data_IF_884788627360
#
_entry.id   IF_884788627360
#
_cell.length_a   1.000
_cell.length_b   1.000
_cell.length_c   1.000
_cell.angle_alpha   90.00
_cell.angle_beta   90.00
_cell.angle_gamma   90.00
#
_symmetry.space_group_name_H-M   'P 1'
#
loop_
_entity.id
_entity.type
_entity.pdbx_description
1 polymer ?
#
# COMPACT_ATOMS: atom_id res chain seq x y z
N UNK A 1 15.86 0.46 20.26
CA UNK A 1 15.39 0.42 19.98
C UNK A 1 14.49 -0.17 19.45
N UNK A 2 14.50 -0.02 19.46
CA UNK A 2 13.56 -0.54 19.09
C UNK A 2 12.80 0.08 18.59
N UNK A 3 12.79 -0.17 17.84
CA UNK A 3 12.18 0.17 17.43
C UNK A 3 10.95 -0.04 17.16
N UNK A 4 10.80 -0.43 17.30
CA UNK A 4 10.02 -0.66 17.55
C UNK A 4 9.04 -1.19 17.69
N UNK A 5 8.87 -1.65 17.42
CA UNK A 5 7.20 -1.50 18.06
C UNK A 5 6.32 -0.67 17.62
N UNK A 6 6.51 -0.01 17.73
CA UNK A 6 5.43 1.00 16.91
C UNK A 6 5.23 0.76 15.54
N UNK A 7 6.54 0.48 15.08
CA UNK A 7 6.68 -0.11 13.53
C UNK A 7 5.39 -0.90 13.21
N UNK A 8 5.08 -2.09 14.54
CA UNK A 8 4.63 -3.33 13.68
C UNK A 8 2.86 -2.57 13.65
N UNK A 9 2.89 -1.80 14.59
CA UNK A 9 1.74 -1.00 14.37
C UNK A 9 1.35 -0.41 13.08
N UNK A 10 1.99 0.05 12.81
CA UNK A 10 1.96 1.30 11.06
C UNK A 10 1.84 0.41 10.31
N UNK A 11 0.59 0.25 9.08
CA UNK A 11 0.94 0.16 7.69
C UNK A 11 1.87 0.62 6.84
N UNK A 12 2.21 1.89 7.59
CA UNK A 12 3.05 2.79 6.31
C UNK A 12 4.40 1.85 5.73
N UNK A 13 4.58 2.26 4.35
CA UNK A 13 5.37 1.29 3.56
C UNK A 13 5.13 0.50 3.29
N UNK A 14 4.16 -0.57 3.68
CA UNK A 14 3.67 -2.13 3.33
C UNK A 14 3.14 -1.26 1.65
N UNK A 15 4.09 -2.56 1.07
CA UNK A 15 3.67 -3.17 -0.05
C UNK A 15 2.40 -3.36 -0.67
N UNK A 16 1.26 -2.73 -1.20
CA UNK A 16 -0.02 -3.46 -1.80
C UNK A 16 -0.55 -3.17 -3.13
N UNK A 17 -1.13 -4.66 -2.98
CA UNK A 17 -1.71 -4.49 -4.66
C UNK A 17 -3.56 -4.05 -4.74
N UNK A 18 -3.93 -3.41 -5.85
CA UNK A 18 -5.14 -3.15 -5.82
C UNK A 18 -6.01 -4.20 -6.03
N UNK A 19 -7.30 -4.40 -4.81
CA UNK A 19 -8.06 -5.03 -5.49
C UNK A 19 -9.72 -5.47 -6.41
N UNK A 20 -8.95 -4.10 -6.73
CA UNK A 20 -10.20 -3.53 -8.25
C UNK A 20 -9.33 -2.40 -8.65
N UNK A 21 -10.44 -2.24 -9.77
CA UNK A 21 -9.82 -1.09 -10.57
C UNK A 21 -10.67 0.19 -10.34
N UNK A 22 -9.09 1.05 -10.32
CA UNK A 22 -9.58 2.70 -10.49
C UNK A 22 -9.29 3.27 -11.48
N UNK A 23 -9.95 3.58 -12.43
CA UNK A 23 -10.39 3.99 -13.74
C UNK A 23 -9.64 5.53 -13.99
N UNK A 24 -10.19 6.44 -12.53
CA UNK A 24 -10.16 7.57 -12.48
C UNK A 24 -8.80 7.87 -12.32
N UNK A 25 -7.97 7.22 -12.11
CA UNK A 25 -6.60 7.29 -11.82
C UNK A 25 -5.70 6.29 -12.57
N UNK A 26 -6.06 5.68 -13.72
CA UNK A 26 -5.40 5.24 -14.54
C UNK A 26 -4.55 3.38 -13.58
N UNK A 27 -5.68 3.07 -12.79
CA UNK A 27 -4.95 1.99 -12.09
C UNK A 27 -6.00 1.09 -12.52
N UNK A 28 -5.38 -0.27 -12.11
CA UNK A 28 -6.29 -1.30 -12.12
C UNK A 28 -5.70 -2.55 -11.21
N UNK A 29 -6.76 -3.37 -11.03
CA UNK A 29 -6.66 -4.21 -10.62
C UNK A 29 -5.52 -4.70 -10.50
N UNK A 30 -5.01 -5.25 -9.39
CA UNK A 30 -3.58 -5.93 -9.44
C UNK A 30 -2.04 -4.91 -9.15
N UNK A 31 -2.50 -3.76 -9.42
CA UNK A 31 -1.78 -2.81 -9.65
C UNK A 31 -0.63 -2.63 -8.27
N UNK A 32 0.47 -2.82 -8.02
CA UNK A 32 1.51 -2.62 -6.88
C UNK A 32 1.76 -1.03 -6.54
N UNK A 33 1.60 -0.80 -5.50
CA UNK A 33 1.89 0.44 -4.71
C UNK A 33 2.39 0.07 -3.28
N UNK A 34 2.97 1.37 -2.95
CA UNK A 34 3.36 1.30 -0.97
C UNK A 34 2.06 2.63 -0.44
N UNK A 35 2.40 2.01 0.73
CA UNK A 35 1.24 3.13 1.80
C UNK A 35 2.31 4.25 1.62
N UNK A 36 2.03 5.26 1.88
CA UNK A 36 3.22 6.00 2.31
C UNK A 36 2.28 6.98 3.43
N UNK A 37 0.99 7.06 3.60
CA UNK A 37 0.42 7.87 4.69
C UNK A 37 -0.80 7.28 5.32
N UNK A 38 -1.14 7.08 6.09
CA UNK A 38 -2.21 6.59 7.12
C UNK A 38 -3.46 7.33 7.03
N UNK A 39 -4.46 7.76 6.28
CA UNK A 39 -5.07 8.92 6.37
C UNK A 39 -6.51 8.61 7.75
N UNK A 40 -6.89 7.54 7.94
CA UNK A 40 -7.48 7.56 8.62
C UNK A 40 -7.57 5.69 8.95
N UNK A 41 -8.57 5.51 9.88
CA UNK A 41 -8.71 3.75 9.85
C UNK A 41 -8.78 3.20 8.78
N UNK A 42 -9.78 3.46 7.88
CA UNK A 42 -10.29 2.83 7.04
C UNK A 42 -9.74 3.43 5.13
N UNK A 43 -8.61 4.45 5.48
CA UNK A 43 -8.06 5.00 3.88
C UNK A 43 -6.58 5.14 4.28
N UNK A 44 -6.24 5.18 3.20
CA UNK A 44 -4.31 4.92 3.36
C UNK A 44 -4.33 5.64 1.79
N UNK A 45 -2.59 6.41 1.85
CA UNK A 45 -2.22 7.28 0.88
C UNK A 45 -1.70 5.92 -0.18
N UNK A 46 -2.08 5.76 -1.35
CA UNK A 46 -0.65 5.04 -1.71
C UNK A 46 -0.02 5.32 -2.98
N UNK A 47 0.94 5.41 -2.83
CA UNK A 47 1.90 5.85 -4.26
C UNK A 47 2.32 4.53 -4.87
N UNK A 48 1.60 4.87 -6.70
CA UNK A 48 2.02 3.73 -7.31
C UNK A 48 3.36 4.22 -8.25
N UNK A 49 4.50 3.07 -7.99
CA UNK A 49 5.46 3.40 -8.91
C UNK A 49 6.04 2.10 -9.75
N UNK A 50 6.60 3.04 -10.89
CA UNK A 50 6.65 2.24 -12.00
C UNK A 50 8.34 1.09 -11.65
N UNK A 51 9.01 0.58 -12.42
CA UNK A 51 10.01 -0.54 -11.98
C UNK A 51 11.31 0.38 -11.62
N UNK A 52 11.27 1.60 -12.50
CA UNK A 52 12.60 1.85 -11.87
C UNK A 52 12.54 3.43 -10.54
N UNK A 53 11.39 3.03 -9.84
CA UNK A 53 11.10 4.03 -8.92
C UNK A 53 10.14 5.20 -8.97
N UNK A 54 9.99 5.25 -10.03
CA UNK A 54 9.37 6.70 -10.59
C UNK A 54 7.94 6.28 -10.34
N UNK A 55 6.92 7.56 -9.10
CA UNK A 55 6.10 7.14 -9.39
C UNK A 55 5.10 8.00 -10.02
N UNK A 56 4.02 6.93 -10.33
CA UNK A 56 2.92 7.63 -11.24
C UNK A 56 1.49 8.16 -11.24
N UNK A 57 1.49 7.78 -9.77
CA UNK A 57 -0.12 8.11 -9.60
C UNK A 57 0.36 7.80 -7.99
N UNK A 58 -0.88 8.97 -7.53
CA UNK A 58 -1.09 8.92 -6.27
C UNK A 58 -2.44 8.82 -5.94
N UNK A 59 -3.20 7.69 -4.50
CA UNK A 59 -4.63 7.96 -4.69
C UNK A 59 -4.72 7.62 -2.80
N UNK A 60 -5.67 7.79 -2.68
CA UNK A 60 -6.24 8.11 -1.23
C UNK A 60 -7.14 6.43 -1.74
N UNK A 61 -7.20 5.21 -0.70
CA UNK A 61 -7.67 3.83 -1.17
C UNK A 61 -8.40 3.71 0.30
N UNK A 62 -9.18 3.29 0.02
CA UNK A 62 -9.80 2.43 1.23
C UNK A 62 -9.17 1.08 1.27
N UNK A 63 -8.87 0.66 2.82
CA UNK A 63 -7.90 -0.61 3.08
C UNK A 63 -8.70 -1.72 2.30
N UNK A 64 -10.08 -1.40 2.05
CA UNK A 64 -10.69 -2.86 1.88
C UNK A 64 -10.34 -3.16 0.32
N UNK A 65 -9.70 -1.90 -0.16
CA UNK A 65 -9.21 -2.52 -1.52
C UNK A 65 -7.92 -2.61 -1.73
N UNK A 66 -7.03 -2.85 -0.97
CA UNK A 66 -6.40 -3.38 -0.74
C UNK A 66 -5.35 -4.56 0.09
N UNK A 67 -4.63 -5.38 -0.75
CA UNK A 67 -4.40 -6.58 0.03
C UNK A 67 -2.66 -6.24 -0.12
N UNK A 68 -1.99 -6.23 1.51
CA UNK A 68 -0.80 -6.31 1.90
C UNK A 68 -0.42 -7.46 1.26
N UNK A 69 1.16 -6.85 0.68
CA UNK A 69 2.13 -7.92 -0.04
C UNK A 69 2.94 -8.42 1.02
N UNK A 70 3.40 -10.06 0.84
CA UNK A 70 4.04 -10.70 2.48
C UNK A 70 5.14 -11.12 1.31
N UNK A 71 6.96 -10.58 1.79
CA UNK A 71 7.36 -11.21 1.17
C UNK A 71 8.51 -12.93 1.94
N UNK A 72 8.06 -12.59 2.74
CA UNK A 72 8.12 -13.56 3.95
C UNK A 72 7.54 -14.49 4.71
N UNK A 73 7.88 -15.58 4.49
CA UNK A 73 7.28 -16.86 4.82
C UNK A 73 5.89 -16.31 6.43
N UNK A 74 4.93 -16.76 6.31
CA UNK A 74 4.35 -16.96 7.59
C UNK A 74 4.68 -17.32 8.50
N UNK A 75 4.90 -16.92 9.42
CA UNK A 75 5.47 -18.08 11.02
C UNK A 75 4.58 -19.32 10.94
N UNK A 76 5.64 -20.33 11.16
CA UNK A 76 4.61 -21.59 11.51
C UNK A 76 4.86 -21.60 12.57
#
# INVERSE_FOLDING_TARGET
MKRTTKDAESPILDVVALLCDYPAHGLARGQVGTIVEKLDDKTSLVEFSDDEGRAYAIASCPVKDLLVLHYVPAAA
#
